data_IF_420172876880
#
_entry.id   IF_420172876880
#
_cell.length_a   1.000
_cell.length_b   1.000
_cell.length_c   1.000
_cell.angle_alpha   90.00
_cell.angle_beta   90.00
_cell.angle_gamma   90.00
#
_symmetry.space_group_name_H-M   'P 1'
#
loop_
_entity.id
_entity.type
_entity.pdbx_description
1 polymer ?
#
# COMPACT_ATOMS: atom_id res chain seq x y z
N UNK A 1 31.22 -31.51 -12.22
CA UNK A 1 30.92 -30.54 -11.87
C UNK A 1 29.90 -29.96 -12.48
N UNK A 2 28.48 -29.82 -12.38
CA UNK A 2 27.32 -29.63 -12.72
C UNK A 2 26.87 -28.36 -12.29
N UNK A 3 27.14 -27.54 -12.63
CA UNK A 3 26.55 -25.92 -12.53
C UNK A 3 24.68 -25.84 -12.15
N UNK A 4 24.72 -25.97 -11.40
CA UNK A 4 23.10 -25.55 -10.81
C UNK A 4 22.53 -24.59 -11.64
N UNK A 5 22.13 -23.88 -12.53
CA UNK A 5 21.48 -23.16 -12.99
C UNK A 5 20.56 -22.68 -11.87
N UNK A 6 20.40 -21.78 -11.03
CA UNK A 6 19.95 -21.23 -10.36
C UNK A 6 18.47 -20.83 -10.61
N UNK A 7 17.37 -21.39 -10.47
CA UNK A 7 16.14 -20.72 -10.83
C UNK A 7 16.00 -19.15 -10.06
N UNK A 8 15.83 -17.83 -10.87
CA UNK A 8 15.69 -16.94 -10.11
C UNK A 8 14.26 -17.12 -9.06
N UNK A 9 14.88 -16.57 -7.70
CA UNK A 9 13.81 -16.33 -6.41
C UNK A 9 12.15 -16.03 -7.49
N UNK A 10 11.32 -17.02 -7.05
CA UNK A 10 9.77 -16.13 -7.89
C UNK A 10 9.34 -14.40 -7.37
N UNK A 11 9.96 -14.19 -5.74
CA UNK A 11 9.86 -12.93 -5.30
C UNK A 11 10.27 -12.05 -6.74
N UNK A 12 11.58 -12.33 -7.26
CA UNK A 12 12.10 -11.69 -8.34
C UNK A 12 11.59 -11.35 -9.83
N UNK A 13 10.85 -13.07 -9.94
CA UNK A 13 9.90 -13.43 -11.06
C UNK A 13 8.71 -11.84 -10.93
N UNK A 14 8.21 -11.50 -9.87
CA UNK A 14 7.34 -10.97 -9.70
C UNK A 14 7.48 -9.26 -10.58
N UNK A 15 8.78 -8.84 -9.85
CA UNK A 15 8.99 -7.61 -10.32
C UNK A 15 9.85 -7.20 -11.66
N UNK A 16 9.76 -8.69 -12.36
CA UNK A 16 10.09 -8.33 -13.97
C UNK A 16 8.63 -8.37 -15.11
N UNK A 17 7.63 -9.00 -14.41
CA UNK A 17 6.57 -9.08 -15.17
C UNK A 17 5.74 -7.28 -15.26
N UNK A 18 6.28 -6.46 -14.40
CA UNK A 18 5.97 -4.83 -14.60
C UNK A 18 6.16 -4.50 -16.20
N UNK A 19 7.24 -4.79 -16.06
CA UNK A 19 8.47 -3.97 -16.85
C UNK A 19 8.17 -4.80 -18.77
N UNK A 20 7.31 -5.15 -18.77
CA UNK A 20 7.45 -6.14 -20.47
C UNK A 20 5.97 -5.80 -21.65
N UNK A 21 5.27 -5.03 -20.83
CA UNK A 21 3.93 -4.93 -21.71
C UNK A 21 3.85 -3.19 -22.35
N UNK A 22 4.51 -3.54 -23.58
CA UNK A 22 4.32 -3.19 -24.41
C UNK A 22 4.70 -1.93 -25.18
N UNK A 23 5.73 -2.34 -26.40
CA UNK A 23 6.08 -1.52 -27.57
C UNK A 23 5.29 -2.98 -28.74
N UNK A 24 4.17 -2.75 -28.81
CA UNK A 24 3.72 -2.63 -30.28
C UNK A 24 2.14 -2.29 -30.49
N UNK A 25 1.80 -1.87 -31.77
CA UNK A 25 0.70 -0.82 -31.48
C UNK A 25 -0.51 -1.50 -32.59
N UNK A 26 -1.61 -1.21 -31.48
CA UNK A 26 -2.84 -1.96 -32.26
C UNK A 26 -4.16 -0.33 -31.62
N UNK A 27 -4.11 0.35 -32.52
CA UNK A 27 -4.64 1.76 -31.76
C UNK A 27 -6.40 1.84 -31.63
N UNK A 28 -6.84 2.63 -31.38
CA UNK A 28 -8.48 2.60 -31.00
C UNK A 28 -8.97 1.88 -29.78
N UNK A 29 -9.04 2.15 -28.79
CA UNK A 29 -10.00 2.07 -27.51
C UNK A 29 -9.46 2.12 -26.03
N UNK A 30 -8.20 2.33 -26.21
CA UNK A 30 -7.12 2.53 -24.80
C UNK A 30 -7.12 3.21 -24.19
N UNK A 31 -7.52 4.55 -24.54
CA UNK A 31 -7.09 6.40 -24.11
C UNK A 31 -7.95 6.54 -23.00
N UNK A 32 -9.47 5.94 -22.49
CA UNK A 32 -9.96 6.45 -21.59
C UNK A 32 -9.77 5.96 -20.10
N UNK A 33 -9.39 4.77 -20.36
CA UNK A 33 -8.97 3.68 -18.86
C UNK A 33 -7.54 3.78 -18.20
N UNK A 34 -7.15 4.14 -19.08
CA UNK A 34 -5.53 4.53 -18.15
C UNK A 34 -5.33 6.16 -17.86
N UNK A 35 -5.63 7.27 -18.40
CA UNK A 35 -6.06 8.13 -18.27
C UNK A 35 -6.80 8.70 -16.72
N UNK A 36 -7.95 7.53 -16.74
CA UNK A 36 -8.51 7.63 -15.54
C UNK A 36 -7.78 6.78 -14.42
N UNK A 37 -7.21 5.67 -14.36
CA UNK A 37 -6.43 5.64 -13.60
C UNK A 37 -5.16 6.10 -12.94
N UNK A 38 -5.02 7.24 -13.76
CA UNK A 38 -3.72 8.28 -13.18
C UNK A 38 -4.20 9.29 -12.21
N UNK A 39 -5.51 9.97 -13.11
CA UNK A 39 -5.95 10.79 -12.57
C UNK A 39 -6.58 10.48 -11.52
N UNK A 40 -6.92 9.39 -10.77
CA UNK A 40 -7.58 8.55 -9.41
C UNK A 40 -5.97 8.94 -8.84
N UNK A 41 -5.26 8.27 -9.15
CA UNK A 41 -3.80 8.55 -8.27
C UNK A 41 -3.51 9.81 -7.63
N UNK A 42 -3.40 10.40 -8.75
CA UNK A 42 -3.18 11.93 -8.60
C UNK A 42 -3.56 12.98 -7.37
N UNK A 43 -5.35 12.60 -7.20
CA UNK A 43 -6.34 12.80 -6.85
C UNK A 43 -6.04 12.57 -5.09
N UNK A 44 -5.11 11.15 -4.92
CA UNK A 44 -5.13 10.58 -3.72
C UNK A 44 -3.72 11.10 -3.23
N UNK A 45 -2.57 11.94 -4.18
CA UNK A 45 -1.31 11.97 -3.45
C UNK A 45 -1.52 13.71 -3.28
N UNK A 46 -2.36 14.06 -3.72
CA UNK A 46 -3.52 15.71 -3.24
C UNK A 46 -4.02 15.54 -1.96
N UNK A 47 -4.68 14.40 -1.62
CA UNK A 47 -5.55 13.95 0.14
C UNK A 47 -4.72 13.80 0.69
N UNK A 48 -3.19 13.06 0.35
CA UNK A 48 -1.98 13.17 0.91
C UNK A 48 -1.17 14.06 1.32
N UNK A 49 -1.16 14.61 0.57
CA UNK A 49 -0.14 16.03 0.35
C UNK A 49 1.27 15.57 0.45
N UNK A 50 1.10 14.27 -0.51
CA UNK A 50 2.68 13.78 -0.75
C UNK A 50 2.85 13.05 -1.99
N UNK A 51 4.03 13.55 -3.10
CA UNK A 51 4.03 12.76 -4.21
C UNK A 51 5.06 11.66 -4.03
N UNK A 52 4.38 10.66 -4.54
CA UNK A 52 4.74 9.46 -4.93
C UNK A 52 6.11 9.36 -5.89
N UNK A 53 7.62 8.98 -5.54
CA UNK A 53 8.69 8.66 -6.57
C UNK A 53 8.63 7.72 -7.39
N UNK A 54 7.92 6.84 -6.69
CA UNK A 54 6.98 5.42 -7.78
C UNK A 54 5.86 5.01 -7.41
N UNK A 55 4.64 5.31 -8.48
CA UNK A 55 3.58 5.46 -8.64
C UNK A 55 2.84 4.09 -8.26
N UNK A 56 3.76 3.26 -8.61
CA UNK A 56 3.46 1.54 -8.52
C UNK A 56 2.98 1.33 -7.07
N UNK A 57 3.40 1.55 -5.96
CA UNK A 57 3.05 2.06 -4.68
C UNK A 57 2.20 2.14 -4.61
N UNK A 58 1.84 3.40 -4.99
CA UNK A 58 0.28 3.78 -4.54
C UNK A 58 -1.21 2.87 -5.02
N UNK A 59 -0.53 2.43 -6.77
CA UNK A 59 -1.27 1.52 -7.35
C UNK A 59 -1.49 0.05 -6.51
N UNK A 60 -0.53 -0.25 -5.65
CA UNK A 60 -0.96 -1.26 -5.02
C UNK A 60 -1.10 -1.32 -3.64
N UNK A 61 -0.55 -0.17 -3.52
CA UNK A 61 -1.52 0.26 -1.81
C UNK A 61 -3.31 0.16 -1.98
N UNK A 62 -3.55 0.32 -3.01
CA UNK A 62 -5.01 0.30 -3.86
C UNK A 62 -5.81 -0.50 -4.27
N UNK A 63 -4.86 -1.28 -4.17
CA UNK A 63 -5.27 -2.71 -5.22
C UNK A 63 -5.84 -3.85 -3.97
N UNK A 64 -7.05 -4.24 -4.11
CA UNK A 64 -7.35 -5.73 -3.32
C UNK A 64 -7.19 -6.82 -3.99
N UNK A 65 -6.57 -8.19 -2.78
CA UNK A 65 -6.09 -9.32 -3.64
C UNK A 65 -7.16 -10.22 -4.19
N UNK A 66 -9.05 -9.54 -4.52
CA UNK A 66 -9.74 -9.99 -5.51
C UNK A 66 -9.93 -9.69 -6.58
N UNK A 67 -8.73 -8.24 -6.82
CA UNK A 67 -8.06 -7.71 -8.07
C UNK A 67 -7.68 -8.34 -8.60
N UNK A 68 -6.31 -8.99 -8.29
CA UNK A 68 -5.01 -9.32 -8.83
C UNK A 68 -4.74 -10.73 -8.19
N UNK A 69 -5.02 -11.80 -8.89
CA UNK A 69 -4.49 -13.10 -8.68
C UNK A 69 -2.73 -12.99 -8.63
N UNK A 70 -2.00 -12.07 -8.88
CA UNK A 70 -0.79 -11.95 -8.41
C UNK A 70 -0.20 -11.64 -7.00
N UNK A 71 1.49 -11.43 -6.74
CA UNK A 71 1.42 -10.71 -5.56
C UNK A 71 1.48 -8.74 -5.26
N UNK A 72 0.59 -8.41 -6.35
CA UNK A 72 0.18 -7.00 -6.71
C UNK A 72 -1.29 -6.40 -5.85
N UNK A 73 -1.14 -6.64 -4.48
CA UNK A 73 -2.04 -6.46 -3.73
C UNK A 73 -1.41 -5.79 -2.36
N UNK A 74 -2.28 -5.27 -1.83
CA UNK A 74 -2.06 -4.20 -0.55
C UNK A 74 -1.51 -4.99 0.71
N UNK A 75 -1.37 -6.17 0.57
CA UNK A 75 -1.52 -7.01 1.82
C UNK A 75 -0.03 -7.07 2.35
N UNK A 76 1.11 -6.79 1.67
CA UNK A 76 2.40 -6.74 1.90
C UNK A 76 2.94 -5.23 2.45
N UNK A 77 2.11 -4.08 1.58
CA UNK A 77 2.00 -3.00 2.17
C UNK A 77 1.56 -2.91 3.54
N UNK A 78 0.55 -3.46 3.75
CA UNK A 78 -0.06 -3.39 4.96
C UNK A 78 0.43 -3.95 6.20
N UNK A 79 1.25 -4.94 5.78
CA UNK A 79 2.06 -5.75 7.17
C UNK A 79 3.42 -4.76 7.26
N UNK A 80 3.97 -4.34 6.14
CA UNK A 80 5.09 -3.29 6.61
C UNK A 80 4.19 -2.14 7.25
N UNK A 81 3.38 -1.04 7.12
CA UNK A 81 2.70 -0.27 7.00
C UNK A 81 1.79 -0.18 8.70
N UNK A 82 1.06 -1.46 9.43
CA UNK A 82 1.00 -1.62 10.81
C UNK A 82 1.96 -1.44 11.79
N UNK A 83 3.41 -2.41 11.01
CA UNK A 83 4.68 -2.28 12.06
C UNK A 83 5.21 -0.48 12.16
N UNK A 84 4.80 0.27 11.13
CA UNK A 84 5.20 1.85 10.90
C UNK A 84 4.54 2.45 12.29
N UNK A 85 3.45 2.24 12.05
CA UNK A 85 1.78 3.00 12.54
C UNK A 85 2.24 2.74 13.92
N UNK A 86 2.30 1.05 14.56
CA UNK A 86 2.64 0.96 15.86
C UNK A 86 3.62 1.66 16.31
N UNK A 87 5.39 1.45 15.73
CA UNK A 87 5.92 2.35 15.98
C UNK A 87 5.78 3.79 16.32
N UNK A 88 5.19 4.60 15.25
CA UNK A 88 4.96 6.43 15.38
C UNK A 88 3.92 6.02 16.57
N UNK A 89 2.94 5.48 16.81
CA UNK A 89 2.21 5.74 18.19
C UNK A 89 3.01 5.03 19.52
N UNK A 90 3.79 4.16 19.46
CA UNK A 90 4.08 3.86 20.67
C UNK A 90 5.42 5.06 21.31
N UNK A 91 5.79 5.39 19.78
CA UNK A 91 6.78 6.76 20.35
C UNK A 91 6.16 7.96 20.84
N UNK A 92 5.39 8.19 20.31
CA UNK A 92 4.39 9.62 20.51
C UNK A 92 3.78 9.42 21.93
N UNK A 93 3.24 7.97 22.41
CA UNK A 93 2.94 7.78 23.61
C UNK A 93 3.96 7.87 24.62
N UNK A 94 4.85 7.13 24.34
CA UNK A 94 6.27 6.92 25.33
C UNK A 94 7.04 8.42 25.78
N UNK A 95 6.71 9.36 24.75
CA UNK A 95 6.99 10.93 25.27
C UNK A 95 6.24 11.78 26.09
N UNK A 96 4.99 11.32 25.31
CA UNK A 96 3.59 12.09 26.17
C UNK A 96 3.13 11.73 26.90
N UNK A 97 3.76 10.11 27.52
CA UNK A 97 3.31 9.61 28.86
C UNK A 97 4.15 8.82 29.54
N UNK A 98 5.02 10.11 30.07
CA UNK A 98 6.74 9.67 30.74
C UNK A 98 6.44 8.84 32.28
N UNK A 99 5.31 8.97 32.96
CA UNK A 99 4.98 8.28 34.25
C UNK A 99 3.85 7.13 34.13
N UNK A 100 3.48 6.69 32.47
CA UNK A 100 2.62 5.70 32.29
C UNK A 100 3.89 4.55 32.32
N UNK A 101 3.02 3.50 33.01
CA UNK A 101 4.01 2.59 33.32
C UNK A 101 3.76 1.22 31.55
N UNK A 102 4.13 0.51 31.85
CA UNK A 102 4.07 -0.66 30.34
C UNK A 102 3.30 -1.41 30.12
N UNK A 103 2.40 -1.41 31.26
CA UNK A 103 0.82 -2.13 31.04
C UNK A 103 -0.27 -0.87 30.38
N UNK A 104 -0.76 -0.15 30.92
CA UNK A 104 -1.06 0.98 30.42
C UNK A 104 -0.67 1.71 29.21
N UNK A 105 0.66 1.43 29.04
CA UNK A 105 0.95 2.23 27.83
C UNK A 105 0.69 1.14 26.51
N UNK A 106 0.43 -0.07 26.77
CA UNK A 106 0.39 -1.25 26.47
C UNK A 106 -0.88 -1.32 26.01
N UNK A 107 -2.01 -0.21 26.81
CA UNK A 107 -3.51 -0.36 26.41
C UNK A 107 -3.75 0.92 25.58
N UNK A 108 -2.60 1.53 25.92
CA UNK A 108 -3.43 2.74 25.25
C UNK A 108 -2.75 2.72 23.88
N UNK A 109 -1.77 1.80 23.47
CA UNK A 109 -1.62 1.45 22.31
C UNK A 109 -2.62 0.91 21.56
N UNK A 110 -3.23 -0.17 21.81
CA UNK A 110 -4.20 -1.08 21.39
C UNK A 110 -5.40 -0.49 20.96
N UNK A 111 -5.73 0.76 22.20
CA UNK A 111 -7.05 1.84 21.83
C UNK A 111 -6.76 2.23 20.94
N UNK A 112 -5.57 2.81 20.43
CA UNK A 112 -5.45 4.06 19.36
C UNK A 112 -4.72 3.37 18.12
N UNK A 113 -4.34 2.33 18.12
CA UNK A 113 -4.14 1.50 16.76
C UNK A 113 -4.85 0.67 16.71
N UNK A 114 -6.21 0.69 15.97
CA UNK A 114 -7.29 -0.33 15.78
C UNK A 114 -7.59 0.11 14.29
N UNK A 115 -8.34 -1.30 13.63
CA UNK A 115 -8.65 -1.12 12.64
C UNK A 115 -9.86 -0.44 12.32
N UNK A 116 -10.70 -0.42 12.97
CA UNK A 116 -11.87 0.73 12.89
C UNK A 116 -12.11 1.97 13.27
N UNK A 117 -11.15 2.68 13.71
CA UNK A 117 -10.30 4.20 13.83
C UNK A 117 -9.57 4.14 12.39
N UNK A 118 -8.58 3.52 11.52
CA UNK A 118 -8.29 3.59 11.10
C UNK A 118 -9.00 3.55 9.27
N UNK A 119 -10.38 2.83 9.52
CA UNK A 119 -11.08 2.67 8.51
C UNK A 119 -11.89 4.07 8.73
N UNK A 120 -12.18 4.78 9.86
CA UNK A 120 -13.00 5.98 9.83
C UNK A 120 -12.29 7.24 9.21
N UNK A 121 -10.62 7.26 9.43
CA UNK A 121 -9.70 8.01 9.47
C UNK A 121 -9.92 8.41 7.68
N UNK A 122 -9.53 6.84 7.04
CA UNK A 122 -9.67 7.02 5.51
C UNK A 122 -10.83 7.22 4.68
N UNK A 123 -12.16 7.22 5.59
CA UNK A 123 -13.56 7.62 4.77
C UNK A 123 -13.81 8.98 4.80
N UNK A 124 -13.04 9.79 6.29
CA UNK A 124 -13.22 10.91 6.38
C UNK A 124 -12.43 11.33 5.44
N UNK A 125 -11.00 11.05 4.86
CA UNK A 125 -10.21 11.77 4.37
C UNK A 125 -10.95 11.00 2.76
N UNK A 126 -11.77 10.40 2.44
CA UNK A 126 -12.25 10.02 1.16
C UNK A 126 -11.57 8.61 0.44
N UNK A 127 -10.90 8.68 1.16
CA UNK A 127 -9.18 7.28 0.59
C UNK A 127 -10.25 6.11 -0.56
N UNK A 128 -11.23 5.48 0.49
CA UNK A 128 -12.43 4.65 0.39
C UNK A 128 -12.71 3.87 -1.76
N UNK A 129 -12.56 6.04 -1.82
CA UNK A 129 -13.35 5.86 -2.81
C UNK A 129 -12.34 5.03 -4.11
N UNK A 130 -11.01 5.03 -3.76
CA UNK A 130 -10.07 5.13 -4.85
C UNK A 130 -9.67 3.17 -4.44
N UNK A 131 -10.05 2.56 -3.61
CA UNK A 131 -10.15 1.00 -3.53
C UNK A 131 -10.67 0.41 -4.77
N UNK A 132 -9.71 -0.46 -5.02
CA UNK A 132 -9.80 -1.21 -6.22
C UNK A 132 -10.54 -2.53 -6.11
N UNK A 133 -11.83 -3.35 -5.64
CA UNK A 133 -12.31 -4.70 -5.07
C UNK A 133 -13.54 -4.78 -6.17
N UNK A 134 -13.10 -6.21 -6.37
CA UNK A 134 -14.34 -6.45 -7.37
C UNK A 134 -15.36 -7.29 -6.79
#
# INVERSE_FOLDING_TARGET
MEGREKQPDPEVLCRFQVLHLQEDERELDAESTQTESLRDLHEVEEILGYEFKNKSLLEEAFTHSSFSEDCFSYERLEYVGDAVLNLLFTKEQYFLYPDLQPGPLTRLRAANVDTEKLARAAIKHGLHRYASSN
#
